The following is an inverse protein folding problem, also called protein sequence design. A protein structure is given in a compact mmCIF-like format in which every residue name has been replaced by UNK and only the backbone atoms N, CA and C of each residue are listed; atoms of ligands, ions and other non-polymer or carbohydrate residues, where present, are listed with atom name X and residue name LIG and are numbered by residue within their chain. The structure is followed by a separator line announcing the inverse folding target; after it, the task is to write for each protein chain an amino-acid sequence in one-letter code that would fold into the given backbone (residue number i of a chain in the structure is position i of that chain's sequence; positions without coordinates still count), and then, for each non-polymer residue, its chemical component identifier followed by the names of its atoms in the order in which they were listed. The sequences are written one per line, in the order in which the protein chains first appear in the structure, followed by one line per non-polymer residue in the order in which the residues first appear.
data_IF_091892604927
#
_entry.id   IF_091892604927
#
_cell.length_a   1.000
_cell.length_b   1.000
_cell.length_c   1.000
_cell.angle_alpha   90.00
_cell.angle_beta   90.00
_cell.angle_gamma   90.00
#
_symmetry.space_group_name_H-M   'P 1'
#
loop_
_entity.id
_entity.type
_entity.pdbx_description
1 polymer ?
#
# COMPACT_ATOMS: atom_id res chain seq x y z
N UNK A 1 4.56 -18.69 7.14
CA UNK A 1 5.54 -18.94 7.04
C UNK A 1 6.90 -18.02 6.48
N UNK A 2 7.51 -17.73 6.74
CA UNK A 2 8.72 -17.16 7.02
C UNK A 2 9.72 -18.40 6.13
N UNK A 3 9.88 -18.57 4.77
CA UNK A 3 10.91 -19.21 3.83
C UNK A 3 11.63 -18.56 4.40
N UNK A 4 12.88 -18.66 4.85
CA UNK A 4 14.34 -18.44 4.68
C UNK A 4 15.44 -19.07 3.55
N UNK A 5 15.42 -18.22 2.33
CA UNK A 5 16.47 -18.20 1.59
C UNK A 5 17.61 -17.56 1.59
N UNK A 6 18.88 -18.31 1.22
CA UNK A 6 20.18 -17.92 1.08
C UNK A 6 20.38 -16.68 -0.17
N UNK A 7 20.08 -15.26 0.33
CA UNK A 7 20.06 -14.37 -0.99
C UNK A 7 18.83 -13.25 -0.90
N UNK A 8 17.83 -13.82 0.42
CA UNK A 8 16.56 -12.88 0.14
C UNK A 8 15.75 -12.96 -0.48
N UNK A 9 14.12 -12.05 0.11
CA UNK A 9 13.34 -11.86 -0.96
C UNK A 9 13.35 -10.82 -2.30
N UNK A 10 14.53 -10.14 -1.79
CA UNK A 10 14.77 -8.86 -2.73
C UNK A 10 15.93 -9.43 -3.71
N UNK A 11 16.37 -10.56 -4.62
CA UNK A 11 16.45 -9.76 -5.90
C UNK A 11 17.27 -11.55 -6.30
N UNK A 12 17.15 -12.07 -5.58
CA UNK A 12 17.82 -13.94 -5.97
C UNK A 12 16.90 -14.99 -5.42
N UNK A 13 15.92 -14.85 -5.12
CA UNK A 13 15.10 -15.79 -4.83
C UNK A 13 15.04 -16.56 -5.73
N UNK A 14 15.04 -17.89 -5.25
CA UNK A 14 14.47 -19.48 -6.18
C UNK A 14 13.00 -18.91 -7.19
N UNK A 15 12.16 -18.03 -6.29
CA UNK A 15 10.76 -17.96 -6.56
C UNK A 15 10.59 -17.21 -7.94
N UNK A 16 11.59 -16.97 -7.97
CA UNK A 16 11.87 -15.97 -9.44
C UNK A 16 11.99 -16.64 -10.57
N UNK A 17 12.80 -17.83 -10.03
CA UNK A 17 13.02 -19.05 -11.89
C UNK A 17 11.77 -19.61 -11.75
N UNK A 18 11.42 -19.78 -11.03
CA UNK A 18 10.03 -20.97 -10.28
C UNK A 18 9.16 -21.02 -11.70
N UNK A 19 8.62 -22.13 -12.78
CA UNK A 19 7.51 -21.51 -13.33
C UNK A 19 6.20 -21.52 -12.66
N UNK A 20 5.38 -20.45 -12.64
CA UNK A 20 3.87 -20.86 -12.41
C UNK A 20 3.23 -21.97 -11.90
N UNK A 21 3.41 -23.28 -13.03
CA UNK A 21 2.87 -24.41 -12.76
C UNK A 21 3.55 -24.85 -11.95
N UNK A 22 5.00 -24.47 -11.34
CA UNK A 22 5.40 -25.35 -10.20
C UNK A 22 5.29 -25.04 -9.02
N UNK A 23 5.10 -23.38 -8.83
CA UNK A 23 4.29 -23.24 -7.89
C UNK A 23 3.06 -23.28 -7.46
N UNK A 24 2.53 -23.64 -8.19
CA UNK A 24 0.83 -24.43 -8.18
C UNK A 24 0.98 -25.86 -7.44
N UNK A 25 2.14 -26.27 -8.13
CA UNK A 25 2.24 -28.30 -8.06
C UNK A 25 2.53 -27.93 -6.32
N UNK A 26 3.62 -26.93 -5.71
CA UNK A 26 4.07 -26.88 -4.96
C UNK A 26 2.90 -27.14 -3.74
N UNK A 27 2.07 -25.48 -4.41
CA UNK A 27 0.72 -25.43 -3.27
C UNK A 27 -0.01 -26.38 -2.86
N UNK A 28 -0.18 -26.81 -3.89
CA UNK A 28 -1.51 -27.76 -4.04
C UNK A 28 -0.96 -29.37 -2.55
N UNK A 29 -0.29 -29.46 -2.23
CA UNK A 29 0.45 -30.29 -1.42
C UNK A 29 0.39 -29.84 0.48
N UNK A 30 0.96 -28.62 0.48
CA UNK A 30 0.73 -27.70 1.67
C UNK A 30 -0.53 -27.74 2.01
N UNK A 31 -0.76 -28.74 3.03
CA UNK A 31 -1.80 -27.92 3.81
C UNK A 31 -1.33 -27.04 5.01
N UNK A 32 -1.51 -25.62 3.98
CA UNK A 32 -2.32 -24.15 4.58
C UNK A 32 -2.94 -24.22 5.97
N UNK A 33 -2.80 -24.67 6.73
CA UNK A 33 -3.02 -24.47 8.25
C UNK A 33 -2.76 -23.50 8.67
N UNK A 34 -2.31 -22.26 8.00
CA UNK A 34 -1.98 -21.17 8.38
C UNK A 34 -2.30 -20.88 9.63
N UNK A 35 -1.63 -20.67 11.17
CA UNK A 35 -2.02 -20.13 12.58
C UNK A 35 -2.65 -19.29 12.16
N UNK A 36 -4.04 -18.64 12.79
CA UNK A 36 -4.84 -17.32 12.40
C UNK A 36 -3.66 -16.26 13.44
N UNK A 37 -3.29 -15.51 12.23
CA UNK A 37 -2.36 -14.17 12.48
C UNK A 37 -3.06 -13.59 13.90
N UNK A 38 -2.28 -13.89 15.35
CA UNK A 38 -2.12 -13.27 16.38
C UNK A 38 -2.97 -11.96 16.05
N UNK A 39 -4.31 -11.99 16.14
CA UNK A 39 -5.49 -10.82 16.81
C UNK A 39 -5.05 -9.34 17.35
N UNK A 40 -3.61 -9.34 17.70
CA UNK A 40 -3.17 -8.73 18.33
C UNK A 40 -1.99 -7.39 17.95
N UNK A 41 -2.39 -7.16 16.87
CA UNK A 41 -1.64 -6.23 15.89
C UNK A 41 -2.77 -5.33 15.96
N UNK A 42 -2.62 -4.13 17.32
CA UNK A 42 -3.68 -3.69 17.77
C UNK A 42 -4.44 -3.25 16.17
N UNK A 43 -5.78 -2.21 16.41
CA UNK A 43 -6.46 -1.53 15.91
C UNK A 43 -5.80 -0.46 15.32
N UNK A 44 -6.10 -0.31 14.24
CA UNK A 44 -5.01 0.82 12.98
C UNK A 44 -5.22 2.27 13.85
N UNK A 45 -6.23 2.41 14.85
CA UNK A 45 -6.85 3.57 15.35
C UNK A 45 -5.92 3.27 16.93
N UNK A 46 -5.36 2.12 17.39
CA UNK A 46 -4.73 2.29 18.54
C UNK A 46 -2.83 2.48 17.74
N UNK A 47 -2.57 2.33 17.17
CA UNK A 47 -1.21 2.64 15.87
C UNK A 47 -1.01 4.44 15.93
N UNK A 48 -2.10 4.88 15.54
CA UNK A 48 -2.49 6.62 15.12
C UNK A 48 -2.54 7.23 16.63
N UNK A 49 -2.99 6.47 17.72
CA UNK A 49 -3.26 7.07 18.99
C UNK A 49 -1.77 7.22 19.65
N UNK A 50 -0.93 6.15 19.69
CA UNK A 50 0.04 5.78 20.20
C UNK A 50 1.52 6.42 19.44
N UNK A 51 1.16 6.99 18.05
CA UNK A 51 1.88 6.90 17.23
C UNK A 51 1.81 8.78 17.94
N UNK A 52 1.00 9.25 17.61
CA UNK A 52 0.62 10.88 17.85
C UNK A 52 1.11 11.20 19.38
N UNK A 53 0.65 10.22 20.47
CA UNK A 53 1.19 10.26 21.85
C UNK A 53 2.57 10.07 22.27
N UNK A 54 3.52 8.84 21.43
CA UNK A 54 5.20 9.08 20.89
C UNK A 54 5.19 10.10 20.53
N UNK A 55 5.30 10.51 19.66
CA UNK A 55 5.51 12.39 19.16
C UNK A 55 5.27 13.19 19.89
N UNK A 56 4.30 13.73 20.43
CA UNK A 56 4.44 14.39 21.28
C UNK A 56 4.80 14.49 23.12
N UNK A 57 5.48 13.06 23.21
CA UNK A 57 6.30 12.73 24.40
C UNK A 57 7.53 13.44 23.77
N UNK A 58 8.02 12.97 23.19
CA UNK A 58 9.66 13.63 22.21
C UNK A 58 9.75 14.73 22.06
N UNK A 59 8.82 15.58 22.04
CA UNK A 59 8.75 17.20 21.62
C UNK A 59 8.69 17.27 22.88
N UNK A 60 8.04 17.10 23.70
CA UNK A 60 7.35 18.70 25.23
C UNK A 60 8.22 17.44 26.11
N UNK A 61 8.16 16.24 26.48
CA UNK A 61 8.77 15.56 27.97
C UNK A 61 10.25 15.11 27.29
N UNK A 62 10.66 15.35 26.31
CA UNK A 62 12.40 14.52 25.88
C UNK A 62 13.59 15.78 26.54
N UNK A 63 13.26 16.32 27.46
CA UNK A 63 14.23 17.29 28.26
C UNK A 63 15.61 16.28 27.77
N UNK A 64 15.61 15.08 28.28
CA UNK A 64 16.59 14.44 28.64
C UNK A 64 18.05 14.39 26.86
N UNK A 65 16.77 14.26 25.97
CA UNK A 65 17.74 14.48 24.54
C UNK A 65 17.42 15.02 23.93
N UNK A 66 18.09 16.44 24.18
CA UNK A 66 17.61 17.80 23.15
C UNK A 66 18.17 17.66 21.70
N UNK A 67 18.76 16.46 21.61
CA UNK A 67 19.79 16.06 20.10
C UNK A 67 19.19 15.16 19.26
N UNK A 68 17.93 14.64 20.04
CA UNK A 68 17.22 13.54 19.11
C UNK A 68 16.84 13.82 17.91
N UNK A 69 17.32 13.42 16.63
CA UNK A 69 16.98 13.68 15.18
C UNK A 69 15.79 11.46 14.95
N UNK A 70 14.77 11.89 14.61
CA UNK A 70 13.95 11.01 14.20
C UNK A 70 14.77 10.13 12.64
N UNK A 71 14.82 9.09 12.75
CA UNK A 71 15.20 8.18 11.28
C UNK A 71 14.37 8.43 10.24
N UNK A 72 13.60 9.77 10.04
CA UNK A 72 12.85 9.77 9.20
C UNK A 72 13.12 10.96 8.98
N UNK A 73 13.11 11.83 7.40
CA UNK A 73 13.15 12.61 6.97
C UNK A 73 12.60 13.86 7.14
N UNK A 74 11.85 14.19 8.03
CA UNK A 74 11.19 14.59 8.73
C UNK A 74 10.98 15.76 10.22
N UNK A 75 11.00 16.55 10.15
CA UNK A 75 10.42 17.10 11.96
C UNK A 75 9.50 16.49 12.45
N UNK A 76 10.32 16.41 13.87
CA UNK A 76 8.88 15.88 14.65
C UNK A 76 7.78 16.05 15.30
N UNK A 77 8.00 17.62 14.76
CA UNK A 77 7.10 18.70 14.86
C UNK A 77 5.41 18.54 13.85
N UNK A 78 6.23 17.69 12.25
CA UNK A 78 5.78 17.68 11.06
C UNK A 78 4.83 16.47 11.26
N UNK A 79 5.71 15.36 11.87
CA UNK A 79 4.83 13.97 11.90
C UNK A 79 3.79 14.13 13.01
N UNK A 80 3.96 14.99 14.08
CA UNK A 80 2.70 14.81 14.79
C UNK A 80 1.58 15.81 14.59
N UNK A 81 2.05 16.81 13.47
CA UNK A 81 1.01 17.39 12.94
C UNK A 81 -0.11 16.24 11.74
N UNK A 82 0.94 15.31 11.41
CA UNK A 82 0.14 14.36 10.46
C UNK A 82 -0.62 13.48 11.21
N UNK A 83 0.04 13.08 12.06
CA UNK A 83 -1.04 11.97 12.85
C UNK A 83 -2.02 12.59 13.67
N UNK A 84 -2.25 13.73 13.90
CA UNK A 84 -3.27 14.71 14.70
C UNK A 84 -4.23 14.55 13.48
N UNK A 85 -3.71 15.36 12.44
CA UNK A 85 -4.71 14.95 11.35
C UNK A 85 -5.53 13.81 11.08
N UNK A 86 -5.00 12.74 11.04
CA UNK A 86 -5.06 11.36 10.97
C UNK A 86 -6.20 11.08 11.52
N UNK A 87 -5.75 11.71 13.01
CA UNK A 87 -6.79 10.84 13.86
C UNK A 87 -7.99 12.03 13.64
N UNK A 88 -8.09 13.39 13.47
CA UNK A 88 -9.16 14.11 13.27
C UNK A 88 -9.97 13.93 12.04
N UNK A 89 -9.22 13.35 11.16
CA UNK A 89 -9.86 12.59 9.53
C UNK A 89 -10.01 11.36 9.91
N UNK A 90 -10.09 10.24 10.77
CA UNK A 90 -10.06 8.78 10.82
C UNK A 90 -11.54 8.84 10.80
N UNK A 91 -12.88 9.60 11.20
CA UNK A 91 -14.39 8.61 10.91
C UNK A 91 -14.51 9.50 9.21
N UNK A 92 -14.65 10.62 9.24
CA UNK A 92 -14.16 10.77 7.65
C UNK A 92 -14.14 10.64 6.32
N UNK A 93 -12.27 9.63 6.42
CA UNK A 93 -12.02 9.18 5.75
C UNK A 93 -12.28 7.35 5.70
N UNK A 94 -13.20 7.09 6.79
CA UNK A 94 -13.72 5.83 7.10
C UNK A 94 -15.22 5.56 6.23
N UNK A 95 -15.81 6.99 6.12
CA UNK A 95 -16.99 6.28 5.10
C UNK A 95 -16.59 6.67 3.71
N UNK A 96 -15.51 7.61 3.19
CA UNK A 96 -15.32 7.48 1.67
C UNK A 96 -14.60 6.54 1.48
N UNK A 97 -14.02 5.53 2.63
CA UNK A 97 -13.28 4.33 2.17
C UNK A 97 -14.35 3.24 2.20
N UNK A 98 -15.54 3.79 2.50
CA UNK A 98 -16.90 2.33 2.39
C UNK A 98 -17.53 2.94 1.33
N UNK A 99 -17.57 3.61 0.89
CA UNK A 99 -18.10 4.08 -0.26
C UNK A 99 -17.39 4.05 -1.66
N UNK A 100 -15.97 4.18 -1.38
CA UNK A 100 -15.04 3.51 -2.44
C UNK A 100 -15.05 2.04 -2.46
N UNK A 101 -14.62 1.35 -1.74
CA UNK A 101 -15.16 -0.03 -1.97
C UNK A 101 -16.09 -0.61 -2.64
N UNK A 102 -17.25 0.25 -1.90
CA UNK A 102 -18.56 -0.25 -2.32
C UNK A 102 -18.80 -0.02 -4.24
N UNK A 103 -18.57 0.90 -4.43
CA UNK A 103 -18.76 1.25 -5.92
C UNK A 103 -18.14 0.41 -6.51
N UNK A 104 -16.18 0.41 -6.12
CA UNK A 104 -15.69 -0.86 -6.99
C UNK A 104 -16.68 -2.12 -7.15
N UNK A 105 -17.29 -3.05 -5.78
CA UNK A 105 -18.02 -4.06 -5.80
C UNK A 105 -19.13 -4.21 -6.18
N UNK A 106 -19.87 -2.79 -6.52
CA UNK A 106 -21.13 -2.99 -7.23
C UNK A 106 -20.92 -2.44 -8.75
N UNK A 107 -20.06 -2.10 -8.85
CA UNK A 107 -19.26 -1.66 -10.58
C UNK A 107 -19.51 -2.20 -12.03
N UNK A 108 -19.38 -3.74 -11.20
CA UNK A 108 -19.70 -4.84 -12.26
C UNK A 108 -18.57 -4.83 -13.52
N UNK A 109 -17.46 -4.20 -13.23
CA UNK A 109 -16.32 -4.37 -14.35
C UNK A 109 -15.24 -4.70 -13.83
N UNK A 110 -14.42 -5.38 -14.78
CA UNK A 110 -13.78 -5.78 -14.46
C UNK A 110 -12.70 -4.87 -14.34
N UNK A 111 -11.23 -5.38 -13.42
CA UNK A 111 -10.48 -4.65 -12.30
C UNK A 111 -8.94 -5.09 -12.39
N UNK A 112 -7.69 -4.16 -12.53
CA UNK A 112 -6.52 -5.02 -11.90
C UNK A 112 -6.06 -3.99 -11.18
N UNK A 113 -5.99 -4.71 -10.18
CA UNK A 113 -5.70 -3.95 -8.14
C UNK A 113 -3.63 -3.80 -8.88
N UNK A 114 -3.96 -1.98 -8.13
CA UNK A 114 -2.68 -1.83 -7.86
C UNK A 114 -2.21 -1.73 -6.57
N UNK A 115 -1.28 -2.42 -5.56
CA UNK A 115 -0.70 -2.25 -3.98
C UNK A 115 0.10 -0.88 -4.09
N UNK A 116 -0.15 0.11 -3.51
CA UNK A 116 0.98 1.21 -3.09
C UNK A 116 1.06 1.03 -2.15
N UNK A 117 2.86 1.28 -2.30
CA UNK A 117 3.65 1.34 -0.65
C UNK A 117 3.58 2.86 -0.36
N UNK A 118 4.75 3.04 0.73
CA UNK A 118 4.77 4.29 1.10
C UNK A 118 6.05 4.26 0.71
N UNK A 119 6.60 5.75 -0.33
CA UNK A 119 7.61 5.60 -0.71
C UNK A 119 8.82 6.12 -0.03
N UNK A 120 8.11 6.53 1.40
CA UNK A 120 9.11 6.46 2.38
C UNK A 120 10.10 5.19 3.44
N UNK A 121 9.55 4.15 2.76
CA UNK A 121 9.82 2.50 3.13
C UNK A 121 10.85 2.28 2.61
N UNK A 122 11.88 1.34 3.47
CA UNK A 122 13.05 1.26 3.33
C UNK A 122 13.03 0.32 2.14
N UNK A 123 11.97 -0.67 2.24
CA UNK A 123 11.92 -1.44 1.25
C UNK A 123 11.61 -0.89 -0.17
N UNK A 124 10.82 0.17 -0.42
CA UNK A 124 10.50 1.00 -1.69
C UNK A 124 11.72 1.70 -2.18
N UNK A 125 12.67 2.61 -1.39
CA UNK A 125 13.88 2.90 -1.93
C UNK A 125 15.31 2.23 -1.87
N UNK A 126 15.06 1.10 -0.97
CA UNK A 126 16.22 0.80 -1.10
C UNK A 126 16.15 -1.11 -2.31
N UNK A 127 15.04 -1.43 -2.76
CA UNK A 127 14.87 -2.50 -3.52
C UNK A 127 14.00 -2.41 -4.22
N UNK A 128 13.24 -1.35 -4.37
CA UNK A 128 12.24 -0.93 -5.41
C UNK A 128 13.37 -0.33 -6.98
N UNK A 129 13.11 -0.45 -8.07
CA UNK A 129 13.26 -0.11 -9.62
C UNK A 129 13.10 1.64 -9.54
N UNK A 130 12.34 2.12 -8.82
CA UNK A 130 11.68 3.28 -9.05
C UNK A 130 12.05 4.51 -7.62
N UNK A 131 12.36 5.70 -8.19
CA UNK A 131 13.21 6.67 -7.38
C UNK A 131 12.12 7.10 -6.74
N UNK A 132 10.66 7.34 -7.39
CA UNK A 132 9.44 8.21 -6.45
C UNK A 132 8.26 7.13 -6.56
N UNK A 133 6.73 7.11 -5.82
CA UNK A 133 6.16 6.62 -5.95
C UNK A 133 5.23 7.29 -7.08
N UNK A 134 5.67 8.67 -7.70
CA UNK A 134 5.11 8.88 -8.98
C UNK A 134 5.50 8.14 -9.84
N UNK A 135 6.56 8.08 -10.20
CA UNK A 135 7.63 7.71 -11.02
C UNK A 135 7.01 6.26 -11.34
N UNK A 136 6.83 5.34 -10.23
CA UNK A 136 5.66 4.14 -10.49
C UNK A 136 4.47 3.91 -10.90
N UNK A 137 3.66 5.09 -10.44
CA UNK A 137 2.10 5.59 -10.94
C UNK A 137 1.90 5.72 -12.46
N UNK A 138 3.15 6.78 -13.28
CA UNK A 138 3.08 6.97 -13.91
C UNK A 138 3.28 5.87 -15.13
N UNK A 139 4.18 4.70 -15.14
CA UNK A 139 4.39 3.54 -15.87
C UNK A 139 3.45 2.76 -15.61
N UNK A 140 2.69 2.54 -14.36
CA UNK A 140 1.45 1.86 -14.65
C UNK A 140 0.13 2.45 -14.80
N UNK A 141 -0.01 3.63 -14.95
CA UNK A 141 -1.49 4.39 -15.53
C UNK A 141 -0.90 4.25 -17.03
N UNK A 142 0.47 4.27 -17.96
CA UNK A 142 0.69 4.25 -18.98
C UNK A 142 0.78 3.07 -19.22
N UNK A 143 0.88 2.03 -19.20
CA UNK A 143 1.04 0.70 -19.23
C UNK A 143 -0.35 -0.08 -19.38
N UNK A 144 -1.05 0.49 -18.62
CA UNK A 144 -2.78 0.49 -18.52
C UNK A 144 -3.46 0.98 -19.98
N UNK A 145 -3.13 2.12 -19.92
CA UNK A 145 -3.60 3.05 -20.79
C UNK A 145 -3.85 2.33 -21.94
N UNK A 146 -1.85 1.96 -22.62
CA UNK A 146 -1.40 1.14 -23.79
C UNK A 146 -2.26 -0.25 -23.98
N UNK A 147 -2.36 -1.16 -22.76
CA UNK A 147 -2.73 -2.72 -22.71
C UNK A 147 -3.33 -3.22 -22.46
N UNK A 148 -4.56 -2.39 -21.42
CA UNK A 148 -5.71 -2.93 -21.36
C UNK A 148 -6.88 -2.96 -21.87
N UNK A 149 -7.98 -4.06 -22.17
CA UNK A 149 -9.13 -3.47 -22.70
C UNK A 149 -9.65 -2.47 -22.49
N UNK A 150 -10.99 -1.70 -22.69
CA UNK A 150 -11.14 -0.53 -22.48
C UNK A 150 -12.53 -0.97 -21.73
N UNK A 151 -13.01 -1.98 -21.74
CA UNK A 151 -13.99 -2.22 -20.40
C UNK A 151 -13.14 -2.56 -19.36
N UNK A 152 -11.58 -2.57 -19.07
CA UNK A 152 -10.97 -3.10 -17.71
C UNK A 152 -10.44 -1.16 -17.12
N UNK A 153 -11.35 -1.64 -15.50
CA UNK A 153 -10.72 -0.60 -15.02
C UNK A 153 -9.45 -0.91 -14.00
N UNK A 154 -8.45 -0.36 -13.52
CA UNK A 154 -7.61 -0.13 -12.63
C UNK A 154 -8.06 0.44 -11.17
N UNK A 155 -7.75 -0.32 -10.48
CA UNK A 155 -7.96 0.12 -8.77
C UNK A 155 -6.66 0.43 -7.90
N UNK A 156 -6.09 1.25 -8.05
CA UNK A 156 -5.22 1.90 -6.96
C UNK A 156 -5.52 1.78 -4.90
N UNK A 157 -4.92 1.14 -5.01
CA UNK A 157 -4.94 0.85 -3.16
C UNK A 157 -4.12 1.04 -2.52
N UNK A 158 -4.59 2.42 -1.89
CA UNK A 158 -3.33 2.99 -0.69
C UNK A 158 -3.19 2.08 0.35
N UNK A 159 -1.73 2.26 0.61
CA UNK A 159 -1.04 1.49 1.83
C UNK A 159 -1.68 1.57 3.30
N UNK A 160 -2.15 1.00 3.95
CA UNK A 160 -2.71 1.56 4.81
C UNK A 160 -2.30 2.34 6.45
N UNK A 161 -1.14 2.64 6.16
CA UNK A 161 -0.06 3.15 6.77
C UNK A 161 -0.09 5.08 6.30
N UNK A 162 -0.52 5.03 4.52
CA UNK A 162 -0.70 6.15 3.86
C UNK A 162 -0.72 7.28 4.73
N UNK A 163 -0.33 8.49 4.98
CA UNK A 163 -0.12 9.83 6.26
C UNK A 163 -0.36 10.69 5.06
N UNK A 164 -0.36 11.08 3.73
CA UNK A 164 -0.70 11.99 2.88
C UNK A 164 0.27 13.32 2.63
N UNK A 165 1.92 12.74 2.84
CA UNK A 165 2.72 13.13 2.34
C UNK A 165 3.40 13.19 1.26
N UNK A 166 2.88 12.48 0.31
CA UNK A 166 2.49 12.45 -1.05
C UNK A 166 1.06 12.63 -1.29
N UNK A 167 0.92 13.63 -2.38
CA UNK A 167 -0.13 14.02 -2.40
C UNK A 167 -1.40 12.96 -3.96
N UNK A 168 -0.94 11.68 -3.55
CA UNK A 168 -1.08 10.51 -4.13
C UNK A 168 -2.57 10.69 -5.00
N UNK A 169 -3.39 10.82 -4.65
CA UNK A 169 -4.98 11.40 -5.14
C UNK A 169 -4.33 12.39 -6.34
N UNK A 170 -4.07 13.68 -6.05
CA UNK A 170 -4.18 14.51 -7.33
C UNK A 170 -3.05 13.99 -8.21
N UNK A 171 -2.18 13.56 -7.72
CA UNK A 171 -1.23 12.65 -8.82
C UNK A 171 -1.76 11.76 -9.38
N UNK A 172 -2.53 10.70 -9.23
CA UNK A 172 -3.22 9.83 -10.45
C UNK A 172 -4.01 10.45 -11.18
N UNK A 173 -4.66 11.19 -10.66
CA UNK A 173 -5.63 12.15 -11.25
C UNK A 173 -5.37 13.08 -12.09
N UNK A 174 -4.40 13.42 -12.66
CA UNK A 174 -3.29 14.42 -13.07
C UNK A 174 -2.91 13.02 -14.79
N UNK A 175 -2.45 11.74 -13.55
CA UNK A 175 -1.73 11.37 -14.66
C UNK A 175 -2.71 10.17 -15.42
N UNK A 176 -3.53 9.99 -15.11
CA UNK A 176 -5.19 9.23 -15.48
C UNK A 176 -5.76 9.97 -16.32
N UNK A 177 -5.43 11.65 -16.41
CA UNK A 177 -6.40 12.29 -17.47
C UNK A 177 -5.45 12.39 -18.30
N UNK A 178 -4.02 12.43 -18.29
CA UNK A 178 -2.97 12.78 -19.48
C UNK A 178 -3.29 11.49 -20.74
N UNK A 179 -3.50 10.34 -19.89
CA UNK A 179 -3.84 9.32 -20.94
C UNK A 179 -4.84 8.91 -21.08
N UNK A 180 -6.18 9.65 -20.71
CA UNK A 180 -7.47 9.59 -21.50
C UNK A 180 -8.18 8.50 -20.09
N UNK A 181 -7.32 8.13 -19.02
CA UNK A 181 -8.41 7.27 -19.05
C UNK A 181 -8.62 7.35 -17.07
N UNK A 182 -9.11 8.51 -16.74
CA UNK A 182 -9.45 9.31 -15.61
C UNK A 182 -11.01 8.14 -15.31
N UNK A 183 -11.67 8.14 -16.49
CA UNK A 183 -13.13 7.42 -15.67
C UNK A 183 -12.76 5.91 -15.29
N UNK A 184 -11.63 5.35 -15.65
CA UNK A 184 -11.27 4.04 -15.14
C UNK A 184 -10.37 3.77 -14.04
N UNK A 185 -10.04 5.02 -13.54
CA UNK A 185 -8.97 4.78 -12.71
C UNK A 185 -9.48 5.26 -11.72
N UNK A 186 -9.12 4.29 -10.51
CA UNK A 186 -10.31 4.32 -9.15
C UNK A 186 -8.58 4.27 -8.37
N UNK A 187 -9.01 5.49 -6.72
CA UNK A 187 -8.02 5.37 -5.87
C UNK A 187 -8.72 5.00 -4.70
N UNK A 188 -8.21 3.94 -4.05
CA UNK A 188 -9.43 3.36 -3.07
C UNK A 188 -8.10 3.34 -1.69
N UNK A 189 -8.58 4.32 -0.08
CA UNK A 189 -8.01 4.13 0.77
C UNK A 189 -8.27 3.42 1.69
N UNK A 190 -8.90 2.45 1.36
CA UNK A 190 -9.13 1.40 2.43
C UNK A 190 -9.95 -0.30 1.28
N UNK A 191 -10.77 -1.04 2.49
CA UNK A 191 -11.25 -1.77 1.89
C UNK A 191 -10.23 -2.94 2.37
N UNK A 192 -10.47 -4.61 2.54
CA UNK A 192 -10.05 -5.70 3.18
C UNK A 192 -9.61 -5.56 1.99
N UNK A 193 -7.96 -6.09 1.53
CA UNK A 193 -7.53 -6.70 1.09
C UNK A 193 -7.69 -7.93 0.43
N UNK A 194 -7.82 -8.78 0.79
CA UNK A 194 -8.30 -10.44 0.41
C UNK A 194 -9.53 -10.02 -0.39
N UNK A 195 -10.83 -9.24 -0.16
CA UNK A 195 -12.22 -9.27 -1.00
C UNK A 195 -11.61 -8.21 -1.90
N UNK A 196 -10.77 -7.34 -2.39
CA UNK A 196 -10.49 -6.53 -3.49
C UNK A 196 -9.70 -7.70 -4.53
N UNK A 197 -8.60 -8.66 -3.84
CA UNK A 197 -8.08 -9.59 -4.71
C UNK A 197 -8.75 -10.77 -5.12
N UNK A 198 -9.85 -11.16 -4.21
CA UNK A 198 -10.43 -12.34 -4.78
C UNK A 198 -11.85 -11.86 -6.20
N UNK A 199 -11.94 -10.74 -6.73
CA UNK A 199 -12.63 -10.12 -7.55
C UNK A 199 -11.45 -9.45 -8.84
N UNK A 200 -10.42 -9.07 -8.56
CA UNK A 200 -9.28 -9.06 -9.53
C UNK A 200 -8.67 -9.73 -10.39
N UNK A 201 -8.23 -9.29 -11.26
CA UNK A 201 -7.65 -10.17 -13.16
C UNK A 201 -6.52 -10.40 -12.85
N UNK A 202 -5.79 -9.19 -12.30
CA UNK A 202 -4.44 -9.28 -11.64
C UNK A 202 -4.09 -8.24 -10.69
N UNK A 203 -3.16 -8.33 -9.71
CA UNK A 203 -2.60 -7.77 -8.63
C UNK A 203 -1.05 -7.44 -9.65
N UNK A 204 -0.82 -5.91 -9.01
CA UNK A 204 0.48 -5.27 -9.59
C UNK A 204 0.88 -4.72 -7.96
N UNK A 205 2.18 -4.72 -7.64
CA UNK A 205 2.86 -4.29 -6.47
C UNK A 205 4.58 -3.94 -6.77
N UNK A 206 5.32 -3.10 -6.16
CA UNK A 206 6.66 -3.13 -6.53
C UNK A 206 7.26 -3.87 -6.14
N UNK A 207 7.28 -4.18 -4.85
CA UNK A 207 8.02 -5.14 -3.93
C UNK A 207 7.11 -5.14 -2.72
N UNK A 208 5.92 -5.26 -2.66
CA UNK A 208 5.17 -5.34 -1.35
C UNK A 208 5.30 -6.57 -0.65
N UNK A 209 5.14 -7.29 0.73
CA UNK A 209 4.98 -8.43 1.02
C UNK A 209 3.75 -8.56 1.09
N UNK A 210 2.45 -8.16 0.94
CA UNK A 210 1.20 -7.97 0.84
C UNK A 210 0.80 -8.94 -0.79
N UNK A 211 2.08 -9.35 -1.91
CA UNK A 211 2.15 -10.04 -2.75
C UNK A 211 2.67 -12.09 -2.78
N UNK A 212 2.84 -12.12 -1.62
CA UNK A 212 3.10 -12.99 -0.62
C UNK A 212 1.58 -13.87 -0.05
#
# INVERSE_FOLDING_TARGET
WVTYERGGANGHSRLMTTKVAQMRRALKGLDLDLPDAPARWGDMRQHIFYGALYHWFVMFLNLRYRNFQPHRNITVARELRLYLRRMALMPAHSILRMAATWRIKTGGFPYHLALLQLEHDASFQQHGPFDSMTDFLQMLIEGFAAGAPQHHHLVLKAHPLEDGRVPLRRVIARIARDHGVGARVHYVRGGKLARLLDDARSAVTVNSTAAQ
#
